data_IF_856963132603
#
_entry.id   IF_856963132603
#
_cell.length_a   1.000
_cell.length_b   1.000
_cell.length_c   1.000
_cell.angle_alpha   90.00
_cell.angle_beta   90.00
_cell.angle_gamma   90.00
#
_symmetry.space_group_name_H-M   'P 1'
#
loop_
_entity.id
_entity.type
_entity.pdbx_description
1 polymer ?
#
# COMPACT_ATOMS: atom_id res chain seq x y z
N UNK A 1 -27.74 -16.58 21.30
CA UNK A 1 -26.90 -15.57 21.79
C UNK A 1 -25.50 -16.02 21.40
N UNK A 2 -25.00 -15.99 20.43
CA UNK A 2 -23.56 -15.84 20.06
C UNK A 2 -22.79 -15.31 21.30
N UNK A 3 -21.95 -14.94 21.77
CA UNK A 3 -20.77 -14.59 22.71
C UNK A 3 -20.01 -15.40 21.52
N UNK A 4 -19.53 -14.79 20.71
CA UNK A 4 -18.09 -14.88 19.63
C UNK A 4 -17.39 -13.79 21.00
N UNK A 5 -16.46 -14.37 20.87
CA UNK A 5 -15.02 -13.87 22.05
C UNK A 5 -14.47 -12.61 21.33
N UNK A 6 -14.30 -11.89 21.78
CA UNK A 6 -13.59 -10.34 21.20
C UNK A 6 -12.50 -10.51 20.41
N UNK A 7 -12.09 -11.62 21.35
CA UNK A 7 -10.76 -11.81 20.09
C UNK A 7 -10.76 -12.72 18.71
N UNK A 8 -11.76 -13.69 18.46
CA UNK A 8 -12.09 -14.24 17.67
C UNK A 8 -12.49 -13.14 16.63
N UNK A 9 -13.63 -12.64 17.02
CA UNK A 9 -13.57 -11.52 15.96
C UNK A 9 -13.14 -10.11 15.67
N UNK A 10 -12.17 -10.09 16.40
CA UNK A 10 -11.03 -8.89 15.79
C UNK A 10 -10.38 -9.74 14.92
N UNK A 11 -9.86 -11.54 15.23
CA UNK A 11 -8.96 -12.26 14.12
C UNK A 11 -8.97 -12.37 13.26
N UNK A 12 -10.85 -12.43 13.14
CA UNK A 12 -11.57 -13.22 11.87
C UNK A 12 -11.86 -11.83 11.00
N UNK A 13 -11.66 -10.29 11.64
CA UNK A 13 -11.75 -9.58 10.68
C UNK A 13 -10.66 -8.93 10.46
N UNK A 14 -9.75 -8.96 11.31
CA UNK A 14 -8.34 -8.99 10.32
C UNK A 14 -8.06 -9.77 9.27
N UNK A 15 -7.98 -11.36 9.56
CA UNK A 15 -7.75 -12.03 8.67
C UNK A 15 -9.15 -11.95 7.34
N UNK A 16 -10.00 -11.62 7.54
CA UNK A 16 -11.01 -11.35 6.47
C UNK A 16 -10.65 -10.10 5.52
N UNK A 17 -9.85 -9.34 6.31
CA UNK A 17 -9.11 -7.78 6.04
C UNK A 17 -8.28 -8.07 4.91
N UNK A 18 -6.82 -8.77 5.55
CA UNK A 18 -6.05 -9.02 4.83
C UNK A 18 -6.24 -9.78 3.82
N UNK A 19 -7.22 -11.22 3.93
CA UNK A 19 -7.59 -12.00 2.63
C UNK A 19 -8.17 -10.96 1.46
N UNK A 20 -9.21 -10.03 1.92
CA UNK A 20 -10.06 -9.57 1.40
C UNK A 20 -8.98 -8.37 0.56
N UNK A 21 -7.90 -7.90 1.00
CA UNK A 21 -6.98 -6.76 0.55
C UNK A 21 -6.14 -7.50 -0.77
N UNK A 22 -6.04 -8.66 -0.33
CA UNK A 22 -5.24 -9.96 -1.48
C UNK A 22 -6.08 -10.29 -2.69
N UNK A 23 -7.13 -10.74 -2.43
CA UNK A 23 -8.02 -11.09 -3.68
C UNK A 23 -7.75 -10.05 -4.94
N UNK A 24 -7.68 -9.23 -4.71
CA UNK A 24 -7.61 -7.63 -5.68
C UNK A 24 -6.27 -7.95 -6.38
N UNK A 25 -5.31 -8.51 -6.08
CA UNK A 25 -4.21 -8.19 -6.25
C UNK A 25 -3.55 -9.24 -7.19
N UNK A 26 -4.47 -10.17 -7.13
CA UNK A 26 -4.36 -11.42 -8.14
C UNK A 26 -5.00 -11.18 -9.75
N UNK A 27 -5.78 -10.63 -10.09
CA UNK A 27 -6.17 -10.17 -11.30
C UNK A 27 -5.43 -8.80 -11.79
N UNK A 28 -5.29 -7.64 -10.29
CA UNK A 28 -4.81 -6.13 -10.53
C UNK A 28 -3.38 -6.25 -10.63
N UNK A 29 -2.73 -7.43 -9.68
CA UNK A 29 -1.09 -7.35 -9.77
C UNK A 29 -1.00 -7.85 -11.30
N UNK A 30 -1.88 -9.14 -11.97
CA UNK A 30 -1.02 -9.49 -12.88
C UNK A 30 -1.01 -8.60 -14.03
N UNK A 31 -2.61 -8.04 -13.94
CA UNK A 31 -2.55 -6.49 -15.66
C UNK A 31 -1.14 -5.23 -15.28
N UNK A 32 -1.51 -4.79 -13.67
CA UNK A 32 -0.57 -3.83 -13.28
C UNK A 32 0.64 -4.03 -13.96
N UNK A 33 0.76 -5.26 -13.88
CA UNK A 33 2.70 -6.04 -13.91
C UNK A 33 3.11 -5.37 -15.76
N UNK A 34 2.17 -5.78 -16.11
CA UNK A 34 2.08 -6.22 -17.50
C UNK A 34 2.22 -4.41 -18.11
N UNK A 35 1.59 -3.64 -17.19
CA UNK A 35 1.10 -2.12 -17.82
C UNK A 35 2.23 -0.88 -17.56
N UNK A 36 2.69 -1.36 -16.40
CA UNK A 36 3.44 -0.58 -15.78
C UNK A 36 4.94 -0.67 -15.42
N UNK A 37 5.28 -1.28 -16.12
CA UNK A 37 6.62 -2.22 -16.52
C UNK A 37 7.79 -2.05 -15.21
N UNK A 38 7.54 -1.59 -13.87
CA UNK A 38 7.81 -1.88 -12.90
C UNK A 38 7.76 -3.38 -11.93
N UNK A 39 9.37 -3.63 -11.31
CA UNK A 39 9.43 -5.17 -11.57
C UNK A 39 8.64 -5.20 -9.82
N UNK A 40 7.38 -6.64 -9.78
CA UNK A 40 6.68 -6.57 -8.60
C UNK A 40 7.48 -6.98 -7.31
N UNK A 41 8.75 -7.34 -7.36
CA UNK A 41 9.51 -7.40 -6.60
C UNK A 41 10.08 -5.92 -5.90
N UNK A 42 10.42 -5.36 -6.62
CA UNK A 42 11.02 -3.87 -6.23
C UNK A 42 9.56 -3.19 -5.11
N UNK A 43 8.43 -2.96 -5.88
CA UNK A 43 7.05 -2.72 -5.32
C UNK A 43 7.09 -3.09 -3.49
N UNK A 44 6.97 -4.93 -3.62
CA UNK A 44 6.54 -5.41 -2.68
C UNK A 44 8.25 -5.47 -1.69
N UNK A 45 8.91 -5.18 -1.85
CA UNK A 45 10.34 -4.67 -1.50
C UNK A 45 10.16 -3.21 -0.70
N UNK A 46 9.61 -2.49 -1.60
CA UNK A 46 9.58 -1.13 -1.22
C UNK A 46 8.24 -0.80 -0.14
N UNK A 47 6.91 -1.47 -0.39
CA UNK A 47 5.52 -1.94 0.96
C UNK A 47 6.65 -2.70 1.81
N UNK A 48 7.18 -3.24 1.88
CA UNK A 48 7.79 -3.81 3.00
C UNK A 48 8.50 -3.06 3.76
N UNK A 49 9.48 -2.53 3.64
CA UNK A 49 10.36 -1.61 4.29
C UNK A 49 9.53 -0.35 4.34
N UNK A 50 9.02 0.21 4.06
CA UNK A 50 7.80 1.11 4.10
C UNK A 50 7.16 0.63 5.56
N UNK A 51 6.30 -0.62 5.44
CA UNK A 51 5.89 -1.34 6.67
C UNK A 51 6.49 -1.27 7.95
N UNK A 52 7.66 -1.61 7.77
CA UNK A 52 8.34 -1.74 8.66
C UNK A 52 8.86 -0.69 9.46
N UNK A 53 9.46 0.34 8.90
CA UNK A 53 9.58 1.83 9.35
C UNK A 53 8.32 2.66 9.62
N UNK A 54 7.30 1.79 9.05
CA UNK A 54 5.83 2.57 10.17
C UNK A 54 5.50 1.86 11.37
N UNK A 55 5.84 0.82 11.77
CA UNK A 55 5.71 0.24 12.95
C UNK A 55 6.56 1.33 14.18
N UNK A 56 7.31 1.71 13.72
CA UNK A 56 8.93 2.57 14.55
C UNK A 56 7.73 4.23 14.38
N UNK A 57 7.92 4.71 13.33
CA UNK A 57 7.77 5.89 13.10
C UNK A 57 6.62 6.55 12.55
N UNK A 58 5.76 5.44 12.81
CA UNK A 58 3.89 5.67 12.10
C UNK A 58 4.42 6.12 10.62
N UNK A 59 3.22 7.14 10.31
CA UNK A 59 2.71 7.39 8.59
C UNK A 59 4.27 7.87 8.14
N UNK A 60 4.92 8.64 8.99
CA UNK A 60 6.32 9.33 8.60
C UNK A 60 6.97 8.02 7.96
N UNK A 61 7.09 7.04 9.01
CA UNK A 61 8.02 5.73 8.79
C UNK A 61 7.70 4.84 7.64
N UNK A 62 6.68 4.78 7.26
CA UNK A 62 5.85 4.07 5.97
C UNK A 62 6.77 5.44 4.72
N UNK A 63 6.10 6.27 4.77
CA UNK A 63 7.07 6.93 3.60
C UNK A 63 7.98 6.66 2.93
N UNK A 64 9.02 7.36 4.31
CA UNK A 64 10.43 7.16 4.56
C UNK A 64 11.24 5.46 3.90
N UNK A 65 10.25 4.73 4.38
CA UNK A 65 10.75 3.11 4.15
C UNK A 65 10.68 2.57 2.48
N UNK A 66 9.68 3.22 1.95
CA UNK A 66 8.97 3.40 0.55
C UNK A 66 10.33 4.07 -0.39
N UNK A 67 10.58 5.59 -0.10
CA UNK A 67 11.45 6.07 -0.71
C UNK A 67 13.15 5.12 -0.22
N UNK A 68 13.39 4.76 0.71
CA UNK A 68 14.64 4.36 1.17
C UNK A 68 15.16 2.73 0.68
N UNK A 69 13.82 2.29 0.16
CA UNK A 69 13.93 0.93 -0.04
C UNK A 69 14.32 0.92 -1.87
N UNK A 70 13.51 2.28 -2.23
CA UNK A 70 13.50 2.08 -3.70
C UNK A 70 14.81 2.60 -3.91
N UNK A 71 15.05 3.79 -3.52
CA UNK A 71 16.28 4.28 -3.85
C UNK A 71 17.64 3.61 -3.79
N UNK A 72 17.65 2.67 -2.97
CA UNK A 72 18.48 1.51 -2.42
C UNK A 72 18.50 0.58 -3.33
N UNK A 73 17.91 0.00 -4.04
CA UNK A 73 17.44 -0.87 -5.15
C UNK A 73 17.51 -0.47 -6.16
N UNK A 74 16.97 0.86 -6.61
CA UNK A 74 17.59 1.48 -7.78
C UNK A 74 19.44 2.18 -7.95
N UNK A 75 19.53 2.52 -6.77
CA UNK A 75 21.13 2.98 -6.55
C UNK A 75 21.85 1.87 -7.19
N UNK A 76 21.99 0.62 -6.49
CA UNK A 76 22.26 -0.58 -6.53
C UNK A 76 22.08 -0.63 -7.81
N UNK A 77 21.07 -1.06 -8.87
CA UNK A 77 21.06 -1.30 -10.59
C UNK A 77 21.28 -0.34 -10.97
N UNK A 78 21.80 0.94 -11.16
CA UNK A 78 22.06 1.52 -12.11
C UNK A 78 23.16 2.52 -11.54
N UNK A 79 23.58 2.50 -10.59
CA UNK A 79 25.00 3.28 -10.12
C UNK A 79 24.50 4.93 -9.46
N UNK A 80 23.47 5.48 -10.24
CA UNK A 80 23.33 6.68 -10.38
C UNK A 80 21.96 6.90 -9.19
N UNK A 81 22.72 8.17 -8.06
CA UNK A 81 21.90 8.53 -6.78
C UNK A 81 21.32 9.65 -7.56
N UNK A 82 20.89 10.03 -8.71
CA UNK A 82 20.40 11.32 -9.24
C UNK A 82 19.13 10.75 -10.29
N UNK A 83 19.31 9.52 -10.44
CA UNK A 83 18.33 8.62 -11.19
C UNK A 83 17.39 8.21 -10.25
N UNK A 84 18.35 7.04 -8.87
CA UNK A 84 17.50 6.98 -8.43
C UNK A 84 16.85 7.70 -7.21
N UNK A 85 17.20 8.74 -6.77
CA UNK A 85 16.49 9.60 -6.25
C UNK A 85 15.29 10.29 -6.97
N UNK A 86 15.30 10.50 -8.18
CA UNK A 86 13.99 10.79 -8.98
C UNK A 86 12.94 9.70 -9.08
N UNK A 87 13.41 8.18 -8.98
CA UNK A 87 12.50 7.27 -9.40
C UNK A 87 11.54 6.74 -7.75
N UNK A 88 12.96 7.08 -7.06
CA UNK A 88 11.97 7.31 -5.64
C UNK A 88 11.14 8.07 -5.01
N UNK A 89 11.43 9.49 -5.44
CA UNK A 89 10.47 10.25 -5.20
C UNK A 89 8.83 10.52 -6.20
N UNK A 90 9.11 9.84 -7.55
CA UNK A 90 7.84 9.16 -7.79
C UNK A 90 7.09 8.25 -7.82
N UNK A 91 8.19 7.09 -7.45
CA UNK A 91 7.24 5.84 -6.81
C UNK A 91 6.52 6.62 -5.53
N UNK A 92 6.97 6.99 -5.00
CA UNK A 92 6.44 7.59 -3.53
C UNK A 92 5.21 8.46 -3.38
N UNK A 93 5.83 9.79 -4.45
CA UNK A 93 4.25 10.63 -4.99
C UNK A 93 3.19 9.79 -5.04
N UNK A 94 3.39 8.45 -6.18
CA UNK A 94 2.24 7.70 -6.93
C UNK A 94 1.48 6.92 -5.75
N UNK A 95 2.21 6.66 -4.68
CA UNK A 95 1.61 5.96 -3.68
C UNK A 95 0.91 6.64 -2.72
N UNK A 96 1.36 7.98 -2.50
CA UNK A 96 0.43 8.93 -1.80
C UNK A 96 -0.87 9.65 -2.11
N UNK A 97 -0.44 10.02 -3.83
CA UNK A 97 -1.63 9.87 -4.54
C UNK A 97 -2.26 8.42 -4.25
N UNK A 98 -2.10 7.11 -4.87
CA UNK A 98 -3.04 6.22 -4.67
C UNK A 98 -4.13 6.22 -3.61
N UNK A 99 -3.03 6.79 -1.78
CA UNK A 99 -3.82 6.63 -0.91
C UNK A 99 -4.80 7.60 -0.84
N UNK A 100 -4.67 8.87 -1.29
CA UNK A 100 -5.36 10.04 -1.73
C UNK A 100 -6.99 9.69 -1.95
N UNK A 101 -6.36 8.65 -3.49
CA UNK A 101 -7.61 8.00 -4.21
C UNK A 101 -8.07 7.52 -3.01
N UNK A 102 -7.97 6.35 -2.74
CA UNK A 102 -8.43 5.79 -1.61
C UNK A 102 -9.38 6.50 -0.75
N UNK A 103 -8.78 7.48 0.39
CA UNK A 103 -9.37 7.99 0.88
C UNK A 103 -10.59 8.95 0.13
N UNK A 104 -10.49 9.32 -1.33
CA UNK A 104 -11.83 9.84 -1.27
C UNK A 104 -12.57 8.88 -2.47
N UNK A 105 -12.32 7.88 -2.48
CA UNK A 105 -13.30 6.58 -3.20
C UNK A 105 -13.67 6.08 -1.70
N UNK A 106 -13.20 5.34 -0.37
CA UNK A 106 -14.16 5.77 0.85
C UNK A 106 -14.90 6.74 1.23
N UNK A 107 -14.32 8.04 1.09
CA UNK A 107 -15.07 9.09 1.33
C UNK A 107 -16.53 8.75 0.56
N UNK A 108 -16.56 8.61 -0.21
CA UNK A 108 -17.59 8.95 -1.66
C UNK A 108 -18.55 7.47 -1.45
N UNK A 109 -17.85 6.38 -0.97
CA UNK A 109 -18.74 5.13 -1.16
C UNK A 109 -19.19 5.77 0.44
N UNK A 110 -18.78 6.23 1.70
CA UNK A 110 -19.72 6.06 2.95
C UNK A 110 -20.65 7.72 2.38
N UNK A 111 -20.41 8.53 1.94
CA UNK A 111 -21.27 9.27 1.52
C UNK A 111 -22.72 9.06 0.38
N UNK A 112 -22.23 8.00 -0.17
CA UNK A 112 -23.15 6.99 -0.88
C UNK A 112 -23.84 6.24 0.01
N UNK A 113 -23.55 6.18 1.38
CA UNK A 113 -24.56 5.14 2.14
C UNK A 113 -25.37 6.14 3.13
N UNK A 114 -24.63 7.43 3.61
CA UNK A 114 -25.44 8.24 3.93
C UNK A 114 -26.74 8.99 3.26
N UNK A 115 -26.49 9.26 1.79
CA UNK A 115 -27.65 9.48 1.11
C UNK A 115 -28.85 8.63 1.14
N UNK A 116 -28.36 7.22 1.18
CA UNK A 116 -29.19 5.88 0.90
C UNK A 116 -29.97 5.49 1.64
N UNK A 117 -29.34 5.41 3.22
CA UNK A 117 -29.70 5.35 4.22
C UNK A 117 -30.42 6.41 5.22
N UNK A 118 -32.04 5.69 5.36
CA UNK A 118 -32.96 6.75 6.13
C UNK A 118 -32.62 6.81 7.25
#
# INVERSE_FOLDING_TARGET
MFHADPFVVAVALLVGGVVGSLLPVIPGGLLSARVGGASVRTAAAAAGGGLVLAIVLGPVGFVLGIFAVVFGLEYRRHGDPRRGGRAAAYTTVGILVSAATQVVLTAAVLAGFLLVAP
#
